data_IF_747572435575
#
_entry.id   IF_747572435575
#
_cell.length_a   1.000
_cell.length_b   1.000
_cell.length_c   1.000
_cell.angle_alpha   90.00
_cell.angle_beta   90.00
_cell.angle_gamma   90.00
#
_symmetry.space_group_name_H-M   'P 1'
#
loop_
_entity.id
_entity.type
_entity.pdbx_description
1 polymer ?
#
# COMPACT_ATOMS: atom_id res chain seq x y z
N UNK A 1 -15.76 2.87 20.42
CA UNK A 1 -15.76 3.24 21.74
C UNK A 1 -17.31 3.55 22.63
N UNK A 2 -18.05 3.47 21.69
CA UNK A 2 -19.84 3.11 22.37
C UNK A 2 -20.03 1.86 22.79
N UNK A 3 -19.46 0.27 22.63
CA UNK A 3 -18.94 -0.87 23.03
C UNK A 3 -18.44 -0.47 24.21
N UNK A 4 -17.38 0.15 24.37
CA UNK A 4 -16.53 0.28 25.49
C UNK A 4 -17.12 1.40 26.58
N UNK A 5 -18.08 2.44 26.09
CA UNK A 5 -18.61 2.77 26.89
C UNK A 5 -19.86 2.71 27.85
N UNK A 6 -20.08 1.38 27.33
CA UNK A 6 -21.66 0.45 28.10
C UNK A 6 -21.48 0.25 29.23
N UNK A 7 -19.70 -0.19 29.42
CA UNK A 7 -19.41 -1.03 30.29
C UNK A 7 -18.36 0.04 31.18
N UNK A 8 -17.65 0.49 30.86
CA UNK A 8 -17.23 2.16 31.29
C UNK A 8 -17.37 3.41 31.57
N UNK A 9 -16.66 4.04 32.22
CA UNK A 9 -17.46 5.73 32.24
C UNK A 9 -16.82 6.37 31.17
N UNK A 10 -17.89 6.65 30.16
CA UNK A 10 -17.63 7.14 28.61
C UNK A 10 -16.56 8.37 28.69
N UNK A 11 -16.79 9.46 29.41
CA UNK A 11 -15.37 10.21 29.10
C UNK A 11 -14.20 9.68 29.38
N UNK A 12 -13.27 8.67 30.00
CA UNK A 12 -12.37 8.61 29.96
C UNK A 12 -11.70 7.66 28.97
N UNK A 13 -12.91 6.67 28.64
CA UNK A 13 -12.93 5.63 27.19
C UNK A 13 -13.21 6.20 26.49
N UNK A 14 -13.76 6.86 25.86
CA UNK A 14 -13.74 8.06 24.48
C UNK A 14 -12.32 8.92 24.34
N UNK A 15 -11.85 9.27 25.45
CA UNK A 15 -10.98 10.09 25.17
C UNK A 15 -9.55 9.19 24.87
N UNK A 16 -9.79 8.18 25.27
CA UNK A 16 -8.74 6.81 24.91
C UNK A 16 -8.76 6.35 23.75
N UNK A 17 -9.99 6.25 23.58
CA UNK A 17 -10.15 5.40 22.12
C UNK A 17 -9.88 6.83 20.91
N UNK A 18 -10.33 8.07 21.41
CA UNK A 18 -9.94 9.69 20.25
C UNK A 18 -8.66 9.56 20.15
N UNK A 19 -7.31 9.77 20.95
CA UNK A 19 -6.50 9.56 21.38
C UNK A 19 -5.52 8.63 20.58
N UNK A 20 -6.20 7.39 20.75
CA UNK A 20 -5.53 6.01 19.99
C UNK A 20 -5.84 6.07 18.07
N UNK A 21 -7.27 6.74 17.70
CA UNK A 21 -7.44 6.75 16.90
C UNK A 21 -6.13 7.77 16.24
N UNK A 22 -5.99 8.90 16.36
CA UNK A 22 -5.40 10.03 16.23
C UNK A 22 -3.79 9.36 16.25
N UNK A 23 -2.90 8.54 17.13
CA UNK A 23 -1.95 8.09 16.93
C UNK A 23 -2.15 7.12 15.31
N UNK A 24 -3.48 6.06 15.23
CA UNK A 24 -3.09 5.41 13.88
C UNK A 24 -3.19 6.20 12.92
N UNK A 25 -4.19 7.07 12.46
CA UNK A 25 -4.53 8.01 11.99
C UNK A 25 -2.67 9.21 11.42
N UNK A 26 -2.09 9.50 12.27
CA UNK A 26 -0.90 10.22 11.98
C UNK A 26 0.36 9.39 11.05
N UNK A 27 0.27 7.82 11.61
CA UNK A 27 1.28 6.95 11.48
C UNK A 27 0.62 6.61 9.73
N UNK A 28 -0.55 6.25 9.84
CA UNK A 28 -1.04 6.42 8.34
C UNK A 28 -0.86 7.31 7.54
N UNK A 29 -0.94 8.75 8.14
CA UNK A 29 -0.39 9.92 7.13
C UNK A 29 0.48 9.73 6.55
N UNK A 30 1.68 9.75 7.70
CA UNK A 30 3.00 9.53 7.31
C UNK A 30 3.07 8.58 6.47
N UNK A 31 2.72 7.23 6.29
CA UNK A 31 3.34 6.42 5.10
C UNK A 31 2.64 6.87 3.68
N UNK A 32 1.47 7.63 3.75
CA UNK A 32 0.67 7.93 2.77
C UNK A 32 1.81 9.34 1.88
N UNK A 33 2.61 10.15 2.20
CA UNK A 33 3.09 11.60 2.52
C UNK A 33 4.14 10.93 1.90
N UNK A 34 4.71 10.08 3.02
CA UNK A 34 5.96 9.70 2.11
C UNK A 34 6.02 8.61 0.67
N UNK A 35 4.91 7.74 0.59
CA UNK A 35 4.52 7.54 -0.93
C UNK A 35 4.39 8.25 -1.97
N UNK A 36 3.65 9.66 -1.35
CA UNK A 36 3.55 10.61 -2.87
C UNK A 36 4.23 11.49 -3.23
N UNK A 37 5.37 11.71 -2.01
CA UNK A 37 6.47 12.26 -1.90
C UNK A 37 7.22 12.06 -2.97
N UNK A 38 7.89 9.97 -2.87
CA UNK A 38 8.78 9.69 -3.67
C UNK A 38 7.75 9.60 -5.00
N UNK A 39 6.57 9.16 -5.32
CA UNK A 39 6.16 9.25 -6.84
C UNK A 39 6.25 11.00 -7.22
N UNK A 40 5.85 11.76 -6.71
CA UNK A 40 6.04 13.34 -6.97
C UNK A 40 7.80 13.43 -7.61
N UNK A 41 8.65 13.04 -6.89
CA UNK A 41 9.73 13.16 -7.17
C UNK A 41 10.38 12.23 -8.35
N UNK A 42 10.07 10.62 -8.65
CA UNK A 42 10.11 10.25 -9.66
C UNK A 42 9.50 10.54 -11.06
N UNK A 43 8.31 11.04 -11.27
CA UNK A 43 7.62 11.47 -12.17
C UNK A 43 7.84 13.09 -12.23
N UNK A 44 7.91 14.07 -11.91
CA UNK A 44 8.32 15.90 -12.24
C UNK A 44 10.07 15.95 -11.72
N UNK A 45 10.86 15.02 -11.26
CA UNK A 45 12.28 15.20 -11.00
C UNK A 45 12.03 16.33 -10.02
N UNK A 46 11.47 17.11 -8.63
CA UNK A 46 11.36 17.57 -7.85
C UNK A 46 12.08 17.54 -6.73
N UNK A 47 12.26 18.14 -6.32
CA UNK A 47 13.14 17.74 -4.66
C UNK A 47 12.06 16.78 -3.75
N UNK A 48 12.23 15.73 -3.05
CA UNK A 48 11.26 15.05 -2.10
C UNK A 48 10.48 16.01 -1.47
N UNK A 49 11.22 16.89 -0.80
CA UNK A 49 10.69 17.84 0.50
C UNK A 49 9.63 18.94 -0.13
N UNK A 50 9.95 19.31 -1.82
CA UNK A 50 9.01 20.07 -1.93
C UNK A 50 7.41 19.50 -2.64
N UNK A 51 7.79 18.20 -2.98
CA UNK A 51 6.88 17.00 -3.70
C UNK A 51 6.09 16.92 -2.63
N UNK A 52 6.57 16.58 -1.56
CA UNK A 52 5.71 16.51 0.03
C UNK A 52 4.99 17.75 0.56
N UNK A 53 5.77 19.09 0.35
CA UNK A 53 4.73 20.65 0.14
C UNK A 53 3.73 20.44 -0.42
N UNK A 54 3.81 20.54 -1.46
CA UNK A 54 2.87 20.39 -3.02
C UNK A 54 2.05 19.93 -2.52
N UNK A 55 1.99 18.36 -2.10
CA UNK A 55 1.36 17.48 -2.21
C UNK A 55 0.21 17.72 -1.05
N UNK A 56 0.88 17.62 0.55
CA UNK A 56 0.17 18.46 1.47
C UNK A 56 -1.11 19.57 0.95
N UNK A 57 -0.47 20.66 0.84
CA UNK A 57 -1.36 21.74 0.60
C UNK A 57 -2.50 21.12 -0.51
N UNK A 58 -2.19 20.97 -1.59
CA UNK A 58 -3.14 20.14 -2.54
C UNK A 58 -4.12 19.36 -1.56
N UNK A 59 -3.60 18.55 -0.80
CA UNK A 59 -4.84 17.69 0.31
C UNK A 59 -5.51 18.54 1.59
N UNK A 60 -4.74 19.76 1.87
CA UNK A 60 -5.16 20.53 3.13
C UNK A 60 -6.30 21.38 2.17
N UNK A 61 -6.46 21.82 0.58
CA UNK A 61 -7.05 22.29 0.03
C UNK A 61 -8.01 21.95 -0.25
N UNK A 62 -8.63 20.35 -0.88
CA UNK A 62 -9.36 19.98 -1.12
C UNK A 62 -10.61 19.18 0.27
N UNK A 63 -9.29 19.27 1.07
CA UNK A 63 -10.65 18.54 2.54
C UNK A 63 -10.97 19.60 2.99
N UNK A 64 -10.72 20.81 3.40
CA UNK A 64 -11.20 22.02 3.94
C UNK A 64 -12.12 22.77 2.68
N UNK A 65 -12.10 22.55 2.01
CA UNK A 65 -13.13 23.61 0.62
C UNK A 65 -14.45 21.84 0.37
N UNK A 66 -13.87 20.90 0.36
CA UNK A 66 -14.61 19.62 0.36
C UNK A 66 -15.35 19.02 0.93
N UNK A 67 -14.96 18.67 1.85
CA UNK A 67 -14.90 17.93 3.17
C UNK A 67 -15.28 16.21 2.81
N UNK A 68 -15.87 15.69 3.71
CA UNK A 68 -16.37 13.82 3.44
C UNK A 68 -16.79 13.40 1.99
N UNK A 69 -17.91 14.25 1.42
CA UNK A 69 -18.26 14.08 0.16
C UNK A 69 -17.42 14.17 -0.85
N UNK A 70 -16.78 15.24 -1.13
CA UNK A 70 -15.48 15.02 -1.98
C UNK A 70 -14.28 14.56 -2.03
N UNK A 71 -13.94 14.06 -0.87
CA UNK A 71 -12.89 12.82 -0.66
C UNK A 71 -13.83 11.83 -1.06
N UNK A 72 -15.10 11.29 -0.31
CA UNK A 72 -14.99 9.91 -1.29
C UNK A 72 -15.19 9.82 -2.83
N UNK A 73 -15.61 10.89 -3.40
CA UNK A 73 -15.83 11.05 -4.87
C UNK A 73 -14.22 10.97 -5.60
N UNK A 74 -13.35 11.58 -5.23
CA UNK A 74 -12.17 11.56 -4.95
C UNK A 74 -11.62 9.89 -5.30
N UNK A 75 -11.88 9.03 -4.04
CA UNK A 75 -11.24 7.79 -3.38
C UNK A 75 -12.13 7.32 -4.75
N UNK A 76 -13.92 7.34 -5.00
CA UNK A 76 -14.21 6.32 -6.06
C UNK A 76 -13.60 6.41 -7.50
N UNK A 77 -13.43 7.96 -8.09
CA UNK A 77 -12.61 8.19 -9.34
C UNK A 77 -11.33 7.25 -8.91
N UNK A 78 -10.41 7.20 -8.22
CA UNK A 78 -9.29 6.68 -7.97
C UNK A 78 -8.94 5.32 -7.87
N UNK A 79 -9.96 4.69 -7.15
CA UNK A 79 -10.24 3.60 -7.24
C UNK A 79 -10.25 2.68 -8.48
N UNK A 80 -11.41 3.37 -9.56
CA UNK A 80 -11.66 3.24 -10.69
C UNK A 80 -10.32 3.16 -11.56
N UNK A 81 -9.42 4.28 -11.82
CA UNK A 81 -8.51 4.27 -12.54
C UNK A 81 -7.27 3.73 -12.53
N UNK A 82 -7.11 3.38 -10.91
CA UNK A 82 -5.84 2.55 -10.38
C UNK A 82 -6.44 0.72 -11.00
N UNK A 83 -7.54 0.55 -10.68
CA UNK A 83 -8.05 -0.72 -11.44
C UNK A 83 -7.91 -0.78 -12.80
N UNK A 84 -8.61 0.07 -13.27
CA UNK A 84 -7.87 0.25 -15.23
C UNK A 84 -6.93 0.07 -15.34
N UNK A 85 -5.96 0.84 -14.97
CA UNK A 85 -4.69 1.19 -14.94
C UNK A 85 -3.76 -0.14 -14.53
N UNK A 86 -3.90 -0.27 -13.66
CA UNK A 86 -3.34 -2.12 -13.09
C UNK A 86 -4.26 -3.20 -14.08
N UNK A 87 -5.44 -3.26 -14.20
CA UNK A 87 -5.63 -4.56 -15.57
C UNK A 87 -5.47 -4.18 -16.57
N UNK A 88 -4.81 -2.81 -17.21
CA UNK A 88 -4.41 -2.78 -18.43
C UNK A 88 -3.12 -3.10 -18.50
N UNK A 89 -2.41 -2.60 -17.49
CA UNK A 89 -0.62 -2.52 -17.47
C UNK A 89 -0.72 -4.47 -17.36
N UNK A 90 -1.64 -5.18 -16.69
CA UNK A 90 -1.34 -7.10 -16.25
C UNK A 90 -1.72 -7.70 -17.85
N UNK A 91 -2.81 -6.82 -18.58
CA UNK A 91 -3.16 -7.26 -19.78
C UNK A 91 -1.79 -7.15 -20.67
N UNK A 92 -1.21 -5.78 -20.80
CA UNK A 92 -0.28 -5.48 -21.58
C UNK A 92 1.30 -6.60 -21.56
N UNK A 93 1.25 -6.78 -20.21
CA UNK A 93 2.27 -7.55 -19.77
C UNK A 93 2.34 -9.12 -20.44
N UNK A 94 0.68 -9.71 -20.31
CA UNK A 94 0.58 -10.74 -20.50
C UNK A 94 0.71 -11.12 -21.62
N UNK A 95 0.08 -9.83 -22.59
CA UNK A 95 0.37 -10.02 -23.99
C UNK A 95 1.61 -10.03 -24.96
N UNK A 96 2.49 -9.63 -24.17
CA UNK A 96 4.27 -9.78 -24.68
C UNK A 96 4.78 -11.16 -24.10
N UNK A 97 3.81 -11.72 -23.64
CA UNK A 97 4.29 -13.21 -23.26
C UNK A 97 3.39 -14.08 -24.06
N UNK A 98 2.60 -13.99 -24.52
CA UNK A 98 1.68 -14.72 -25.53
C UNK A 98 -0.12 -15.59 -24.32
N UNK A 99 -0.15 -14.55 -23.53
CA UNK A 99 -0.76 -15.07 -22.48
C UNK A 99 -0.37 -15.87 -21.49
N UNK A 100 0.75 -16.24 -21.55
CA UNK A 100 1.04 -17.84 -20.90
C UNK A 100 1.98 -16.97 -19.17
N UNK A 101 1.48 -16.78 -18.42
CA UNK A 101 1.55 -16.92 -16.97
C UNK A 101 2.69 -17.63 -16.89
N UNK A 102 3.25 -18.82 -17.17
CA UNK A 102 4.68 -19.71 -17.00
C UNK A 102 5.68 -19.01 -17.62
N UNK A 103 5.36 -18.42 -19.41
CA UNK A 103 6.52 -18.26 -19.59
C UNK A 103 6.80 -16.21 -18.94
N UNK A 104 5.84 -15.67 -18.24
CA UNK A 104 6.20 -14.36 -17.75
C UNK A 104 6.84 -15.12 -16.73
N UNK A 105 6.46 -15.70 -15.39
CA UNK A 105 7.56 -16.22 -14.38
C UNK A 105 8.71 -17.19 -14.84
N UNK A 106 8.85 -17.61 -15.78
CA UNK A 106 10.15 -18.16 -15.74
C UNK A 106 11.18 -17.01 -16.86
N UNK A 107 10.44 -16.12 -17.31
CA UNK A 107 11.53 -14.78 -17.64
C UNK A 107 11.77 -13.73 -16.51
N UNK A 108 10.70 -14.01 -15.51
CA UNK A 108 11.09 -13.51 -13.84
C UNK A 108 12.47 -13.82 -13.31
N UNK A 109 12.21 -15.22 -12.83
CA UNK A 109 13.36 -15.77 -12.59
C UNK A 109 14.90 -15.54 -13.24
N UNK A 110 14.58 -15.75 -14.63
CA UNK A 110 15.88 -15.53 -15.14
C UNK A 110 16.29 -13.89 -15.23
N UNK A 111 15.92 -13.25 -15.19
CA UNK A 111 15.84 -11.65 -15.20
C UNK A 111 16.72 -11.48 -13.60
N UNK A 112 16.27 -11.84 -12.63
CA UNK A 112 16.15 -11.88 -11.40
C UNK A 112 17.81 -12.82 -10.55
N UNK A 113 17.78 -13.86 -11.88
CA UNK A 113 19.14 -14.51 -11.83
C UNK A 113 20.61 -13.69 -12.38
N UNK A 114 19.75 -13.28 -13.52
CA UNK A 114 21.23 -11.88 -14.42
C UNK A 114 21.35 -11.00 -13.39
N UNK A 115 20.08 -10.77 -12.74
CA UNK A 115 20.92 -9.26 -11.53
C UNK A 115 21.63 -9.67 -10.74
N UNK A 116 21.22 -11.02 -9.91
CA UNK A 116 22.77 -11.36 -9.37
C UNK A 116 23.64 -11.73 -9.57
N UNK A 117 23.92 -12.05 -10.40
CA UNK A 117 25.05 -12.60 -11.50
C UNK A 117 25.81 -11.01 -11.66
N UNK A 118 25.31 -10.00 -12.26
CA UNK A 118 26.07 -8.40 -12.12
C UNK A 118 26.48 -7.54 -10.79
N UNK A 119 25.56 -8.30 -9.72
CA UNK A 119 26.07 -8.06 -8.70
C UNK A 119 26.86 -8.67 -7.71
N UNK A 120 27.66 -9.70 -8.71
CA UNK A 120 28.42 -10.37 -8.24
C UNK A 120 28.48 -11.60 -7.14
N UNK A 121 27.41 -11.92 -7.59
CA UNK A 121 27.20 -12.86 -6.74
C UNK A 121 27.47 -14.51 -7.38
N UNK A 122 27.84 -14.75 -6.55
CA UNK A 122 28.02 -16.86 -7.65
C UNK A 122 26.64 -17.43 -8.15
N UNK A 123 27.40 -18.06 -9.03
CA UNK A 123 25.96 -18.73 -10.12
C UNK A 123 25.12 -19.29 -9.29
N UNK A 124 25.33 -20.29 -8.21
CA UNK A 124 24.73 -20.79 -7.14
C UNK A 124 23.72 -19.81 -6.32
N UNK A 125 24.04 -18.74 -6.14
CA UNK A 125 23.62 -18.09 -4.98
C UNK A 125 22.45 -17.14 -6.13
N UNK A 126 22.95 -16.71 -7.51
CA UNK A 126 21.89 -16.07 -8.01
C UNK A 126 20.71 -16.91 -8.56
N UNK A 127 21.23 -17.89 -9.15
CA UNK A 127 19.86 -18.87 -9.28
C UNK A 127 18.74 -19.18 -8.17
N UNK A 128 19.52 -19.30 -6.80
CA UNK A 128 18.70 -19.69 -5.75
C UNK A 128 17.85 -18.13 -5.58
N UNK A 129 18.48 -17.13 -5.88
CA UNK A 129 17.89 -15.47 -5.90
C UNK A 129 16.95 -15.56 -6.43
N UNK A 130 17.12 -15.86 -8.00
CA UNK A 130 16.26 -16.34 -9.03
C UNK A 130 14.88 -16.80 -8.33
N UNK A 131 15.17 -18.15 -8.45
CA UNK A 131 13.67 -19.08 -7.64
C UNK A 131 12.81 -18.58 -6.78
N UNK A 132 13.86 -17.67 -5.91
CA UNK A 132 12.74 -17.05 -4.49
C UNK A 132 11.75 -16.04 -4.82
N UNK A 133 11.74 -15.64 -6.07
CA UNK A 133 10.38 -15.28 -6.51
C UNK A 133 9.71 -15.50 -6.57
N UNK A 134 9.93 -17.36 -6.65
CA UNK A 134 8.71 -17.97 -6.76
C UNK A 134 8.00 -18.47 -5.19
N UNK A 135 8.89 -18.03 -4.36
CA UNK A 135 8.17 -18.20 -3.17
C UNK A 135 7.84 -17.13 -2.36
N UNK A 136 6.84 -16.86 -1.32
CA UNK A 136 6.10 -16.36 -0.07
C UNK A 136 6.96 -14.60 0.41
N UNK A 137 8.07 -14.58 -0.70
CA UNK A 137 9.13 -13.47 -0.08
C UNK A 137 10.20 -13.32 0.89
N UNK A 138 11.04 -12.61 0.67
CA UNK A 138 12.41 -12.27 1.39
C UNK A 138 12.10 -11.93 3.29
N UNK A 139 10.51 -11.71 3.52
CA UNK A 139 10.66 -11.12 4.99
C UNK A 139 10.13 -12.43 5.63
N UNK A 140 9.41 -13.04 4.87
CA UNK A 140 8.77 -14.17 5.96
C UNK A 140 8.68 -15.54 5.23
N UNK A 141 9.66 -16.00 5.66
CA UNK A 141 9.87 -17.78 5.39
C UNK A 141 9.11 -19.05 5.83
N UNK A 142 8.55 -18.66 6.71
CA UNK A 142 7.77 -20.02 7.03
C UNK A 142 6.43 -19.51 6.77
N UNK A 143 5.40 -20.56 6.02
CA UNK A 143 4.09 -20.86 5.42
C UNK A 143 3.43 -20.21 6.20
N UNK A 144 3.14 -20.72 7.56
CA UNK A 144 2.37 -20.04 8.55
C UNK A 144 1.89 -18.55 9.18
N UNK A 145 3.40 -18.02 9.03
CA UNK A 145 4.40 -16.99 9.23
C UNK A 145 3.71 -15.91 8.11
N UNK A 146 3.49 -16.57 7.39
CA UNK A 146 2.95 -16.04 6.10
C UNK A 146 1.67 -15.72 6.09
N UNK A 147 0.73 -16.41 6.70
CA UNK A 147 -0.60 -16.58 6.36
C UNK A 147 -1.35 -15.77 7.26
N UNK A 148 -0.28 -15.89 8.30
CA UNK A 148 -1.28 -15.26 9.73
C UNK A 148 -0.61 -13.31 9.34
N UNK A 149 0.53 -13.27 8.70
CA UNK A 149 0.75 -11.71 8.72
C UNK A 149 -0.45 -11.69 7.36
N UNK A 150 -0.52 -12.13 6.40
CA UNK A 150 -1.37 -11.65 5.57
C UNK A 150 -2.91 -11.20 6.16
N UNK A 151 -3.17 -12.06 6.64
CA UNK A 151 -4.66 -12.24 8.13
C UNK A 151 -4.21 -10.74 8.53
N UNK A 152 -3.43 -10.69 9.14
CA UNK A 152 -3.17 -9.04 9.48
C UNK A 152 -3.35 -8.29 9.68
N UNK A 153 -2.86 -8.34 7.81
CA UNK A 153 -2.58 -7.09 7.00
C UNK A 153 -4.45 -6.45 6.43
N UNK A 154 -5.21 -7.89 6.09
CA UNK A 154 -6.31 -8.04 5.66
C UNK A 154 -7.09 -7.24 6.72
N UNK A 155 -7.17 -8.16 8.06
CA UNK A 155 -8.09 -7.12 8.85
C UNK A 155 -7.52 -6.07 9.73
N UNK A 156 -6.35 -5.86 9.62
CA UNK A 156 -5.79 -4.57 9.56
C UNK A 156 -6.32 -2.90 9.32
N UNK A 157 -6.31 -3.46 8.01
CA UNK A 157 -6.84 -2.55 6.79
C UNK A 157 -8.59 -2.21 6.75
N UNK A 158 -9.12 -3.55 7.22
CA UNK A 158 -10.54 -3.52 6.98
C UNK A 158 -10.84 -2.24 8.81
N UNK A 159 -10.40 -3.08 9.53
CA UNK A 159 -10.62 -2.34 10.72
C UNK A 159 -9.72 -0.83 11.06
N UNK A 160 -9.63 -0.12 10.08
CA UNK A 160 -9.05 1.35 10.03
C UNK A 160 -10.18 2.10 10.53
N UNK A 161 -9.89 2.80 11.47
CA UNK A 161 -10.98 3.71 12.06
C UNK A 161 -11.76 4.73 10.66
N UNK A 162 -10.50 5.13 9.62
CA UNK A 162 -10.98 6.24 8.81
C UNK A 162 -12.01 5.29 7.71
N UNK A 163 -11.87 4.06 7.72
CA UNK A 163 -12.45 3.08 6.77
C UNK A 163 -13.80 3.08 7.11
N UNK A 164 -13.95 2.60 8.55
CA UNK A 164 -15.40 2.24 8.75
C UNK A 164 -16.27 3.86 9.29
N UNK A 165 -15.64 4.79 9.40
CA UNK A 165 -16.83 6.27 9.58
C UNK A 165 -16.83 6.30 8.10
N UNK A 166 -17.04 5.97 7.06
CA UNK A 166 -17.52 6.47 5.49
C UNK A 166 -18.61 5.42 5.32
N UNK A 167 -18.52 4.65 6.18
CA UNK A 167 -20.26 3.46 6.50
C UNK A 167 -21.52 4.33 6.75
N UNK A 168 -21.21 5.33 7.29
CA UNK A 168 -21.72 6.32 8.27
C UNK A 168 -22.01 7.94 7.27
N UNK A 169 -21.27 8.57 6.63
CA UNK A 169 -21.51 9.50 5.51
C UNK A 169 -22.65 8.66 4.54
#
# INVERSE_FOLDING_TARGET
>A
ADVAGYRFKQAPIRAFAASGTLVVVAFYLIAQMVGAGALIKLLFGLEYWMAVVIVGALMMVYVLFGGMTATTWVQIIKAVLLLLGVSFMAFMVLAQYGFSPEALFAKGVEVKTQLGLNAGKSPEDAAKAGLSIMGPGGFIKDPISAISFGMALMFGTAGLPHILMRFFT
#
